data_IF_041012440208
#
_entry.id   IF_041012440208
#
_cell.length_a   1.000
_cell.length_b   1.000
_cell.length_c   1.000
_cell.angle_alpha   90.00
_cell.angle_beta   90.00
_cell.angle_gamma   90.00
#
_symmetry.space_group_name_H-M   'P 1'
#
loop_
_entity.id
_entity.type
_entity.pdbx_description
1 polymer ?
#
# COMPACT_ATOMS: atom_id res chain seq x y z
N UNK A 1 14.49 -17.83 -2.04
CA UNK A 1 13.38 -17.85 -2.29
C UNK A 1 13.40 -17.84 -4.17
N UNK A 2 12.98 -18.65 -5.15
CA UNK A 2 13.05 -18.83 -6.08
C UNK A 2 11.82 -17.66 -6.53
N UNK A 3 11.59 -17.07 -7.33
CA UNK A 3 10.79 -16.02 -7.97
C UNK A 3 9.82 -17.27 -8.68
N UNK A 4 7.98 -16.92 -8.53
CA UNK A 4 7.53 -17.61 -9.79
C UNK A 4 7.61 -17.49 -10.98
N UNK A 5 8.30 -18.43 -11.65
CA UNK A 5 7.89 -17.95 -13.10
C UNK A 5 6.88 -17.42 -13.78
N UNK A 6 6.80 -16.52 -15.18
CA UNK A 6 5.35 -15.59 -15.52
C UNK A 6 4.72 -16.97 -16.66
N UNK A 7 3.64 -17.31 -16.09
CA UNK A 7 2.85 -17.69 -17.38
C UNK A 7 3.25 -17.52 -18.22
N UNK A 8 2.81 -18.64 -19.30
CA UNK A 8 2.55 -18.28 -20.75
C UNK A 8 1.43 -17.29 -21.15
N UNK A 9 1.38 -16.39 -22.25
CA UNK A 9 -0.10 -15.66 -22.04
C UNK A 9 -1.06 -16.31 -23.02
N UNK A 10 -1.34 -17.64 -22.63
CA UNK A 10 -2.40 -18.38 -23.21
C UNK A 10 -3.47 -17.86 -22.99
N UNK A 11 -4.76 -17.06 -23.98
CA UNK A 11 -5.58 -16.53 -23.46
C UNK A 11 -5.31 -15.49 -22.17
N UNK A 12 -4.40 -15.16 -22.15
CA UNK A 12 -4.32 -14.16 -20.91
C UNK A 12 -4.66 -12.57 -21.75
N UNK A 13 -5.42 -11.79 -20.86
CA UNK A 13 -5.82 -10.18 -22.04
C UNK A 13 -6.19 -10.02 -22.90
N UNK A 14 -6.56 -11.73 -23.84
CA UNK A 14 -7.52 -11.56 -25.37
C UNK A 14 -8.08 -9.96 -25.28
N UNK A 15 -8.80 -9.68 -24.73
CA UNK A 15 -9.65 -8.57 -24.68
C UNK A 15 -9.34 -7.09 -24.48
N UNK A 16 -7.95 -7.16 -24.29
CA UNK A 16 -7.18 -5.79 -23.56
C UNK A 16 -5.54 -5.73 -24.78
N UNK A 17 -6.00 -5.38 -25.71
CA UNK A 17 -4.53 -5.31 -25.90
C UNK A 17 -3.28 -4.07 -25.75
N UNK A 18 -3.73 -3.32 -24.26
CA UNK A 18 -2.54 -2.24 -23.88
C UNK A 18 -1.61 -3.27 -23.03
N UNK A 19 -2.84 -4.33 -21.88
CA UNK A 19 -2.41 -5.24 -20.80
C UNK A 19 -1.47 -5.76 -21.51
N UNK A 20 -1.90 -7.24 -22.69
CA UNK A 20 -1.31 -7.80 -23.30
C UNK A 20 0.19 -7.47 -23.84
N UNK A 21 -0.04 -6.03 -25.08
CA UNK A 21 1.59 -6.03 -25.26
C UNK A 21 2.26 -5.18 -24.04
N UNK A 22 1.87 -4.91 -23.11
CA UNK A 22 2.81 -5.33 -21.70
C UNK A 22 3.36 -6.67 -21.07
N UNK A 23 2.23 -7.45 -20.96
CA UNK A 23 2.38 -8.87 -20.52
C UNK A 23 3.55 -9.19 -21.62
N UNK A 24 3.02 -9.48 -22.56
CA UNK A 24 4.46 -9.77 -23.73
C UNK A 24 5.55 -9.23 -23.48
N UNK A 25 6.00 -8.24 -23.31
CA UNK A 25 6.93 -7.71 -23.34
C UNK A 25 7.90 -7.47 -21.80
N UNK A 26 7.21 -7.62 -20.84
CA UNK A 26 7.65 -8.43 -19.35
C UNK A 26 7.86 -9.79 -19.64
N UNK A 27 7.36 -10.41 -20.04
CA UNK A 27 7.63 -11.72 -20.44
C UNK A 27 8.74 -12.08 -21.37
N UNK A 28 9.40 -11.07 -22.38
CA UNK A 28 10.55 -11.30 -23.04
C UNK A 28 11.90 -10.72 -22.57
N UNK A 29 11.50 -9.97 -21.33
CA UNK A 29 12.17 -9.77 -20.27
C UNK A 29 12.61 -10.51 -18.95
N UNK A 30 12.17 -11.27 -18.96
CA UNK A 30 12.39 -12.30 -17.47
C UNK A 30 13.53 -13.05 -17.16
N UNK A 31 14.12 -13.16 -18.56
CA UNK A 31 15.32 -13.81 -18.14
C UNK A 31 16.66 -12.50 -17.59
N UNK A 32 16.50 -11.44 -18.09
CA UNK A 32 17.38 -10.59 -17.71
C UNK A 32 17.47 -10.08 -15.92
N UNK A 33 16.08 -9.64 -15.42
CA UNK A 33 15.97 -9.52 -13.76
C UNK A 33 14.65 -10.71 -13.43
N UNK A 34 14.61 -11.79 -13.02
CA UNK A 34 13.48 -12.49 -13.19
C UNK A 34 12.47 -11.80 -11.65
N UNK A 35 13.09 -11.36 -10.56
CA UNK A 35 12.57 -10.95 -9.59
C UNK A 35 11.98 -9.39 -9.96
N UNK A 36 12.76 -8.40 -10.51
CA UNK A 36 12.42 -7.57 -10.82
C UNK A 36 11.57 -7.02 -11.80
N UNK A 37 11.22 -8.17 -12.93
CA UNK A 37 10.20 -8.48 -14.12
C UNK A 37 9.25 -8.97 -13.61
N UNK A 38 9.44 -9.95 -12.95
CA UNK A 38 8.18 -11.00 -12.28
C UNK A 38 7.22 -10.23 -11.82
N UNK A 39 7.49 -9.56 -10.82
CA UNK A 39 6.91 -8.46 -9.91
C UNK A 39 5.87 -7.67 -10.83
N UNK A 40 6.63 -7.08 -12.11
CA UNK A 40 5.60 -6.27 -12.81
C UNK A 40 4.27 -7.43 -14.11
N UNK A 41 4.70 -8.43 -13.80
CA UNK A 41 3.93 -9.68 -14.77
C UNK A 41 3.13 -10.43 -13.78
N UNK A 42 3.08 -10.11 -12.54
CA UNK A 42 2.30 -11.02 -11.45
C UNK A 42 1.41 -9.46 -11.42
N UNK A 43 1.93 -7.92 -11.26
CA UNK A 43 1.29 -6.63 -11.13
C UNK A 43 -0.30 -6.63 -11.93
N UNK A 44 0.82 -7.32 -12.94
CA UNK A 44 -0.68 -7.27 -14.42
C UNK A 44 -1.88 -8.17 -13.93
N UNK A 45 -1.30 -9.55 -13.69
CA UNK A 45 -2.11 -10.46 -12.94
C UNK A 45 -3.06 -10.65 -12.30
N UNK A 46 -2.69 -10.27 -10.80
CA UNK A 46 -3.14 -9.57 -9.73
C UNK A 46 -3.61 -8.13 -9.29
N UNK A 47 -3.80 -7.46 -10.27
CA UNK A 47 -4.14 -6.20 -10.45
C UNK A 47 -5.63 -6.24 -9.36
N UNK A 48 -5.78 -5.65 -8.78
CA UNK A 48 -6.96 -5.59 -7.92
C UNK A 48 -8.20 -5.28 -8.53
N UNK A 49 -7.98 -4.36 -9.45
CA UNK A 49 -9.07 -3.63 -10.07
C UNK A 49 -8.75 -3.36 -12.30
N UNK A 50 -9.42 -3.26 -12.55
CA UNK A 50 -9.41 -3.17 -14.09
C UNK A 50 -8.39 -1.92 -14.39
N UNK A 51 -8.34 -0.77 -13.83
CA UNK A 51 -7.86 1.01 -13.85
C UNK A 51 -6.57 0.62 -13.41
N UNK A 52 -6.47 -0.01 -11.89
CA UNK A 52 -4.98 -0.37 -11.51
C UNK A 52 -3.96 -1.28 -12.50
N UNK A 53 -4.75 -2.13 -12.91
CA UNK A 53 -3.94 -3.22 -14.09
C UNK A 53 -4.14 -2.24 -15.18
N UNK A 54 -4.67 -1.66 -15.87
CA UNK A 54 -4.15 -0.23 -17.10
C UNK A 54 -3.50 0.17 -16.63
N UNK A 55 -3.16 1.16 -15.81
CA UNK A 55 -2.01 1.71 -15.01
C UNK A 55 -0.81 1.53 -15.56
N UNK A 56 -0.79 0.12 -14.82
CA UNK A 56 0.86 -0.58 -14.46
C UNK A 56 0.91 -0.50 -15.95
N UNK A 57 -0.13 -0.99 -17.38
CA UNK A 57 0.15 -1.67 -18.31
C UNK A 57 0.96 -0.73 -19.24
N UNK A 58 -0.01 1.06 -18.96
CA UNK A 58 0.81 1.85 -19.51
C UNK A 58 2.20 2.36 -19.03
N UNK A 59 2.56 2.28 -17.49
CA UNK A 59 3.86 2.55 -17.00
C UNK A 59 4.20 1.74 -18.01
N UNK A 60 4.36 -0.07 -18.33
CA UNK A 60 5.32 -0.69 -18.82
C UNK A 60 5.52 -0.17 -20.19
N UNK A 61 4.55 0.18 -20.72
CA UNK A 61 4.40 0.54 -22.21
C UNK A 61 5.25 1.63 -22.66
N UNK A 62 4.96 2.67 -21.56
CA UNK A 62 5.62 4.07 -22.04
C UNK A 62 7.35 4.05 -21.72
N UNK A 63 7.67 3.30 -21.02
CA UNK A 63 8.90 2.95 -20.98
C UNK A 63 9.64 2.75 -22.68
N UNK A 64 10.72 3.85 -23.01
CA UNK A 64 11.48 4.05 -23.61
C UNK A 64 12.09 2.96 -24.28
N UNK A 65 12.74 2.37 -23.35
CA UNK A 65 13.89 1.04 -23.35
C UNK A 65 13.41 -0.18 -22.08
N UNK A 66 14.34 -1.11 -22.81
CA UNK A 66 14.15 -2.44 -21.94
C UNK A 66 14.50 -2.05 -20.26
N UNK A 67 15.52 -1.36 -20.40
CA UNK A 67 16.10 -0.72 -19.17
C UNK A 67 15.22 0.19 -18.29
N UNK A 68 14.55 0.53 -18.79
CA UNK A 68 13.47 1.46 -18.22
C UNK A 68 12.82 0.45 -17.06
N UNK A 69 12.30 -0.45 -18.11
CA UNK A 69 10.88 -1.52 -17.83
C UNK A 69 11.68 -2.32 -16.66
N UNK A 70 13.04 -2.54 -16.38
CA UNK A 70 14.13 -3.41 -15.20
C UNK A 70 13.72 -1.91 -14.02
N UNK A 71 14.24 -0.86 -14.44
CA UNK A 71 14.37 0.21 -13.47
C UNK A 71 12.81 0.45 -12.81
N UNK A 72 11.77 0.36 -13.32
CA UNK A 72 10.19 0.63 -12.96
C UNK A 72 10.39 -0.89 -12.05
N UNK A 73 10.42 -2.42 -12.75
CA UNK A 73 10.68 -3.31 -11.84
C UNK A 73 11.52 -3.36 -10.67
N UNK A 74 12.60 -2.70 -10.48
CA UNK A 74 13.49 -2.24 -9.36
C UNK A 74 12.71 -1.19 -8.55
N UNK A 75 12.38 -0.60 -8.94
CA UNK A 75 11.64 0.84 -8.25
C UNK A 75 10.62 0.10 -7.11
N UNK A 76 9.83 -0.60 -8.07
CA UNK A 76 8.96 -1.44 -7.36
C UNK A 76 9.01 -2.35 -6.51
N UNK A 77 9.83 -3.09 -6.30
CA UNK A 77 10.42 -4.53 -5.82
C UNK A 77 11.25 -3.62 -4.52
N UNK A 78 11.61 -2.50 -4.93
CA UNK A 78 12.49 -1.78 -3.74
C UNK A 78 11.86 -1.05 -3.16
N UNK A 79 10.83 -0.14 -2.98
CA UNK A 79 9.98 0.38 -2.38
C UNK A 79 8.43 -0.13 -2.11
N UNK A 80 7.94 -1.00 -2.54
CA UNK A 80 6.47 -1.51 -2.61
C UNK A 80 6.79 -2.92 -1.84
N UNK A 81 6.91 -4.03 -2.67
CA UNK A 81 7.04 -5.20 -2.48
C UNK A 81 8.45 -5.83 -1.45
N UNK A 82 9.54 -5.21 -1.55
CA UNK A 82 10.64 -5.41 -0.25
C UNK A 82 10.28 -4.76 1.40
N UNK A 83 9.24 -3.38 1.16
CA UNK A 83 8.89 -2.81 1.91
C UNK A 83 8.07 -3.47 2.96
N UNK A 84 7.25 -4.21 2.15
CA UNK A 84 5.75 -5.31 2.77
C UNK A 84 6.50 -6.58 3.34
N UNK A 85 7.28 -7.10 2.31
CA UNK A 85 8.20 -8.59 3.15
C UNK A 85 8.95 -8.08 4.24
N UNK A 86 9.24 -6.37 4.25
CA UNK A 86 10.31 -6.83 5.80
C UNK A 86 9.05 -6.23 6.85
N UNK A 87 7.89 -5.63 6.62
CA UNK A 87 7.09 -5.58 7.73
C UNK A 87 6.51 -7.15 8.25
N UNK A 88 6.60 -7.66 6.95
CA UNK A 88 6.07 -9.32 7.17
C UNK A 88 6.93 -10.01 7.90
N UNK A 89 8.24 -9.96 7.80
CA UNK A 89 9.41 -11.02 8.70
C UNK A 89 9.79 -10.00 9.58
N UNK A 90 8.94 -9.08 10.14
CA UNK A 90 9.50 -8.32 11.47
C UNK A 90 8.24 -8.39 12.76
N UNK A 91 7.02 -8.79 12.28
CA UNK A 91 5.79 -8.86 12.74
C UNK A 91 5.72 -10.49 12.80
N UNK A 92 6.32 -11.64 12.10
CA UNK A 92 6.18 -13.11 12.44
C UNK A 92 7.41 -13.45 13.21
N UNK A 93 8.25 -12.34 13.89
CA UNK A 93 9.28 -12.60 14.47
C UNK A 93 8.65 -12.11 16.08
N UNK A 94 8.35 -12.27 17.33
CA UNK A 94 8.07 -12.04 18.37
C UNK A 94 9.38 -11.04 18.72
N UNK A 95 9.68 -9.80 18.52
CA UNK A 95 10.46 -9.00 18.37
C UNK A 95 10.26 -8.60 20.06
N UNK A 96 10.65 -9.31 21.08
CA UNK A 96 11.43 -8.48 22.26
C UNK A 96 11.92 -6.53 21.96
N UNK A 97 10.88 -6.25 22.61
CA UNK A 97 11.32 -4.90 22.44
C UNK A 97 12.38 -4.42 22.49
N UNK A 98 13.74 -4.30 21.86
CA UNK A 98 14.89 -3.44 21.65
C UNK A 98 14.47 -1.91 21.51
N UNK A 99 14.22 -1.12 22.08
CA UNK A 99 14.05 0.03 22.33
C UNK A 99 15.41 0.98 21.34
N UNK A 100 14.94 1.27 19.89
CA UNK A 100 15.19 1.65 19.59
C UNK A 100 14.90 3.48 19.24
N UNK A 101 15.74 3.89 20.15
CA UNK A 101 15.44 5.20 20.14
C UNK A 101 15.83 6.49 19.24
N UNK A 102 15.38 6.52 17.90
CA UNK A 102 15.07 7.51 17.46
C UNK A 102 15.05 8.88 17.63
N UNK A 103 15.88 9.78 18.46
CA UNK A 103 15.25 10.96 18.69
C UNK A 103 15.27 11.75 17.51
N UNK A 104 14.30 12.16 17.22
CA UNK A 104 13.59 12.93 16.22
C UNK A 104 12.76 13.60 17.34
N UNK A 105 12.32 15.26 17.26
CA UNK A 105 11.41 15.73 18.17
C UNK A 105 10.48 16.45 17.08
N UNK A 106 9.64 15.78 17.37
CA UNK A 106 7.95 16.65 17.21
C UNK A 106 6.98 15.73 17.44
N UNK A 107 6.02 15.74 18.64
CA UNK A 107 4.84 15.29 18.84
C UNK A 107 4.97 14.03 18.98
N UNK A 108 5.59 13.37 20.05
CA UNK A 108 6.13 11.73 20.22
C UNK A 108 4.91 11.18 20.74
N UNK A 109 3.27 10.79 20.30
CA UNK A 109 2.74 9.75 20.96
C UNK A 109 4.11 8.62 21.29
N UNK A 110 3.55 8.60 22.44
CA UNK A 110 4.39 7.08 23.53
C UNK A 110 4.13 5.73 22.16
N UNK A 111 5.23 5.28 22.09
CA UNK A 111 5.36 4.08 21.87
C UNK A 111 4.43 3.29 22.38
N UNK A 112 2.81 2.68 21.74
CA UNK A 112 2.53 1.81 22.33
C UNK A 112 3.05 0.86 22.93
N UNK A 113 2.32 0.40 24.37
CA UNK A 113 2.91 -0.71 25.05
C UNK A 113 2.46 -2.08 24.46
N UNK A 114 1.43 -2.16 23.94
CA UNK A 114 0.44 -3.30 23.22
C UNK A 114 -0.09 -3.03 21.98
N UNK A 115 -0.17 -4.61 21.50
CA UNK A 115 -0.65 -4.61 20.05
C UNK A 115 -2.29 -3.48 19.74
N UNK A 116 -2.67 -3.89 21.31
CA UNK A 116 -3.71 -3.03 21.18
C UNK A 116 -4.18 -1.52 21.01
N UNK A 117 -3.03 -0.96 21.55
CA UNK A 117 -2.82 0.54 21.71
C UNK A 117 -2.31 1.09 20.47
N UNK A 118 -1.01 0.33 19.46
CA UNK A 118 -1.37 0.77 18.59
C UNK A 118 -2.13 0.50 17.32
N UNK A 119 -2.81 -0.10 17.52
CA UNK A 119 -4.42 -0.72 16.87
C UNK A 119 -5.23 0.99 17.19
N UNK A 120 -5.54 1.17 18.04
CA UNK A 120 -6.35 2.31 18.40
C UNK A 120 -5.95 3.27 17.85
N UNK A 121 -4.95 3.39 18.45
CA UNK A 121 -3.53 4.58 17.75
C UNK A 121 -3.77 4.82 15.85
N UNK A 122 -3.70 3.93 14.98
CA UNK A 122 -3.91 3.86 14.17
C UNK A 122 -5.31 3.86 13.35
N UNK A 123 -6.30 3.37 14.25
CA UNK A 123 -7.90 3.34 13.53
C UNK A 123 -7.81 5.46 13.99
N UNK A 124 -7.79 5.37 14.90
CA UNK A 124 -7.90 7.53 15.30
C UNK A 124 -7.00 8.03 13.96
N UNK A 125 -6.13 7.42 13.68
CA UNK A 125 -5.10 8.70 13.05
C UNK A 125 -5.68 8.20 11.25
N UNK A 126 -6.22 7.06 11.33
CA UNK A 126 -6.71 6.97 9.73
C UNK A 126 -8.17 7.05 9.59
N UNK A 127 -8.74 7.59 10.76
CA UNK A 127 -10.28 8.04 10.99
C UNK A 127 -11.11 6.94 10.48
N UNK A 128 -10.63 5.49 11.51
CA UNK A 128 -11.19 4.29 11.48
C UNK A 128 -11.54 3.44 10.36
N UNK A 129 -10.66 3.69 9.95
CA UNK A 129 -10.89 3.32 8.18
C UNK A 129 -9.54 2.49 7.62
N UNK A 130 -9.52 1.36 7.44
CA UNK A 130 -8.85 0.89 6.54
C UNK A 130 -7.61 1.84 5.50
N UNK A 131 -6.95 2.15 5.56
CA UNK A 131 -6.21 3.25 4.35
C UNK A 131 -6.25 2.83 3.18
N UNK A 132 -6.43 1.02 3.13
CA UNK A 132 -6.42 0.53 1.36
C UNK A 132 -7.80 0.04 1.10
N UNK A 133 -8.75 -0.49 1.90
CA UNK A 133 -10.04 -0.57 1.46
C UNK A 133 -10.93 0.88 1.71
N UNK A 134 -10.56 1.32 2.29
CA UNK A 134 -11.56 2.14 3.12
C UNK A 134 -12.53 2.09 3.64
N UNK A 135 -12.64 0.49 3.81
CA UNK A 135 -13.94 0.17 4.99
C UNK A 135 -13.57 0.09 6.25
N UNK A 136 -14.82 0.74 7.16
CA UNK A 136 -14.69 0.85 8.28
C UNK A 136 -14.48 -0.13 9.18
N UNK A 137 -13.81 0.17 10.41
CA UNK A 137 -13.65 -0.92 11.32
C UNK A 137 -15.07 -1.58 12.19
N UNK A 138 -15.16 -2.39 12.19
CA UNK A 138 -16.58 -3.62 12.25
C UNK A 138 -16.26 -3.12 13.65
N UNK A 139 -15.28 -3.67 14.90
CA UNK A 139 -15.73 -3.48 16.06
C UNK A 139 -15.57 -2.29 16.85
N UNK A 140 -15.24 -1.09 15.79
CA UNK A 140 -15.12 0.24 16.17
C UNK A 140 -16.27 1.06 16.23
N UNK A 141 -16.75 0.16 15.12
CA UNK A 141 -18.39 1.16 14.49
C UNK A 141 -19.34 0.21 15.51
N UNK A 142 -19.14 -1.09 16.00
CA UNK A 142 -20.22 -1.71 16.87
C UNK A 142 -20.41 -0.78 17.94
N UNK A 143 -19.21 -0.92 18.79
CA UNK A 143 -18.99 -0.47 19.81
C UNK A 143 -18.84 0.89 20.51
N UNK A 144 -18.85 1.83 19.26
CA UNK A 144 -18.95 3.28 18.97
C UNK A 144 -20.11 3.96 18.55
N UNK A 145 -21.39 4.34 19.60
CA UNK A 145 -22.46 5.15 18.74
C UNK A 145 -22.27 6.03 18.17
N UNK A 146 -21.46 6.94 18.94
CA UNK A 146 -21.28 7.94 17.84
C UNK A 146 -20.66 8.17 16.90
N UNK A 147 -19.70 7.26 16.52
CA UNK A 147 -19.04 7.15 15.26
C UNK A 147 -20.12 6.29 14.22
N UNK A 148 -21.40 5.86 14.41
CA UNK A 148 -22.50 5.34 13.66
C UNK A 148 -23.40 6.42 13.16
N UNK A 149 -23.67 7.33 14.05
CA UNK A 149 -24.62 8.58 13.98
C UNK A 149 -24.07 9.45 13.16
N UNK A 150 -22.53 9.38 13.31
CA UNK A 150 -22.06 10.96 12.40
C UNK A 150 -22.21 10.18 10.81
N UNK A 151 -21.50 8.59 10.18
CA UNK A 151 -21.28 8.06 9.23
C UNK A 151 -23.03 7.78 8.98
N UNK A 152 -24.17 8.08 9.51
CA UNK A 152 -25.14 7.80 9.43
C UNK A 152 -25.29 5.85 8.74
N UNK A 153 -26.59 5.49 8.27
CA UNK A 153 -26.82 3.93 7.92
C UNK A 153 -27.77 3.99 7.11
N UNK A 154 -27.67 5.30 6.27
CA UNK A 154 -28.24 5.23 4.06
C UNK A 154 -28.05 6.14 3.37
N UNK A 155 -26.65 5.10 2.89
CA UNK A 155 -26.31 3.61 2.60
C UNK A 155 -25.86 3.17 3.70
N UNK A 156 -25.69 1.81 4.16
CA UNK A 156 -25.10 1.72 5.34
C UNK A 156 -23.41 1.78 4.93
N UNK A 157 -22.15 2.26 5.66
CA UNK A 157 -21.21 2.07 5.63
C UNK A 157 -21.01 0.64 5.43
N UNK A 158 -19.39 1.00 4.28
CA UNK A 158 -18.61 -0.59 4.40
C UNK A 158 -17.78 -0.62 5.41
N UNK A 159 -18.35 -1.81 6.12
CA UNK A 159 -17.49 -2.29 7.39
C UNK A 159 -17.19 -3.50 7.12
N UNK A 160 -16.07 -4.01 7.55
CA UNK A 160 -14.40 -5.03 7.67
C UNK A 160 -13.86 -5.06 8.87
N UNK A 161 -13.65 -6.34 9.23
CA UNK A 161 -12.25 -6.59 10.70
C UNK A 161 -11.26 -5.67 9.81
N UNK A 162 -10.59 -4.87 10.63
CA UNK A 162 -9.58 -4.11 10.12
C UNK A 162 -8.17 -4.41 10.36
N UNK A 163 -7.30 -4.94 10.57
CA UNK A 163 -6.06 -5.43 11.55
C UNK A 163 -4.48 -4.03 10.86
N UNK A 164 -3.90 -4.15 12.08
CA UNK A 164 -2.60 -3.49 11.83
C UNK A 164 -1.42 -3.52 11.05
N UNK A 165 -1.70 -4.66 10.05
CA UNK A 165 -1.48 -4.75 8.77
C UNK A 165 -1.36 -3.82 7.37
N UNK A 166 -2.12 -3.20 7.94
CA UNK A 166 -2.46 -1.95 6.94
C UNK A 166 -2.22 -0.89 7.46
N UNK A 167 -1.05 -0.33 8.21
CA UNK A 167 -0.65 0.79 9.23
C UNK A 167 0.53 1.04 8.01
N UNK A 168 0.08 1.93 6.98
CA UNK A 168 1.24 2.54 6.90
C UNK A 168 2.47 3.44 7.67
N UNK A 169 3.31 3.50 7.91
CA UNK A 169 4.20 4.05 9.07
C UNK A 169 3.97 5.42 8.99
N UNK A 170 4.11 6.31 9.98
CA UNK A 170 3.75 8.09 10.22
C UNK A 170 4.48 8.65 9.27
N UNK A 171 5.64 7.85 9.35
CA UNK A 171 7.04 8.48 8.43
C UNK A 171 6.68 8.76 6.70
N UNK A 172 5.73 7.49 6.58
CA UNK A 172 5.34 7.51 4.80
C UNK A 172 3.96 8.74 4.97
N UNK A 173 3.33 8.92 5.59
CA UNK A 173 2.22 9.61 5.63
C UNK A 173 2.51 11.18 6.27
N UNK A 174 3.66 11.53 6.91
CA UNK A 174 3.49 12.67 6.94
C UNK A 174 5.12 13.35 6.77
N UNK A 175 5.47 14.34 6.07
CA UNK A 175 6.60 15.26 6.11
C UNK A 175 7.50 15.30 7.00
N UNK A 176 7.50 14.75 7.28
CA UNK A 176 8.59 14.43 8.39
C UNK A 176 10.11 14.58 8.15
N UNK A 177 10.75 15.12 8.17
CA UNK A 177 12.52 15.13 7.81
C UNK A 177 12.75 13.76 8.06
N UNK A 178 13.14 12.96 6.95
CA UNK A 178 13.50 11.55 7.30
C UNK A 178 14.86 12.14 5.90
N UNK A 179 15.43 10.70 6.52
CA UNK A 179 17.06 11.00 5.39
C UNK A 179 16.37 10.42 3.98
N UNK A 180 17.49 11.16 2.93
CA UNK A 180 17.33 11.43 1.61
C UNK A 180 16.73 10.38 0.96
N UNK A 181 16.74 8.84 1.22
CA UNK A 181 16.09 7.16 0.65
C UNK A 181 14.85 7.47 1.07
N UNK A 182 14.60 7.88 1.97
CA UNK A 182 13.30 7.85 2.90
C UNK A 182 12.54 8.67 2.59
N UNK A 183 12.63 9.66 2.53
CA UNK A 183 11.73 10.97 1.39
C UNK A 183 11.56 10.45 0.05
N UNK A 184 12.23 9.65 -0.88
CA UNK A 184 12.15 9.16 -1.99
C UNK A 184 11.15 7.80 -2.16
N UNK A 185 11.24 7.09 -0.73
CA UNK A 185 10.40 5.69 -0.82
C UNK A 185 8.99 6.15 -0.51
N UNK A 186 8.73 7.20 0.38
CA UNK A 186 7.29 7.31 0.58
C UNK A 186 6.15 8.07 -0.49
N UNK A 187 6.61 9.16 -1.98
CA UNK A 187 5.71 9.25 -2.91
C UNK A 187 6.33 7.77 -3.89
N UNK A 188 7.03 7.20 -4.11
CA UNK A 188 7.04 6.18 -4.47
C UNK A 188 6.13 5.01 -3.92
N UNK A 189 5.67 4.58 -3.09
CA UNK A 189 4.70 3.59 -2.49
C UNK A 189 3.62 4.74 -2.70
N UNK A 190 3.52 5.53 -2.24
CA UNK A 190 1.95 6.11 -2.41
C UNK A 190 1.71 6.23 -4.04
N UNK A 191 2.14 6.64 -5.08
CA UNK A 191 2.17 6.34 -6.51
C UNK A 191 2.08 4.66 -6.79
N UNK A 192 2.15 3.65 -6.72
CA UNK A 192 1.86 2.43 -6.64
C UNK A 192 0.88 2.18 -6.16
N UNK A 193 0.41 2.93 -4.48
CA UNK A 193 -0.69 2.26 -4.02
C UNK A 193 -2.39 3.34 -5.14
N UNK A 194 -1.59 4.50 -5.28
CA UNK A 194 -2.55 4.94 -5.97
C UNK A 194 -2.74 4.60 -7.29
N UNK A 195 -1.56 3.94 -8.38
CA UNK A 195 -1.95 3.43 -9.67
C UNK A 195 -2.40 2.50 -9.49
N UNK A 196 -1.85 1.56 -8.97
CA UNK A 196 -2.10 0.07 -8.93
C UNK A 196 -2.99 -0.54 -8.11
N UNK A 197 -3.69 0.58 -6.54
CA UNK A 197 -4.50 -0.38 -6.03
C UNK A 197 -5.97 0.62 -5.84
N UNK A 198 -5.77 1.78 -6.68
CA UNK A 198 -6.99 2.55 -6.85
C UNK A 198 -7.07 3.39 -5.36
N UNK A 199 -6.09 3.63 -4.72
CA UNK A 199 -6.01 4.53 -3.42
C UNK A 199 -5.29 5.51 -3.30
N UNK A 200 -6.38 6.69 -3.79
CA UNK A 200 -6.24 7.93 -3.66
C UNK A 200 -5.64 8.38 -2.12
N UNK A 201 -4.15 9.15 -1.77
CA UNK A 201 -4.10 9.78 -1.26
C UNK A 201 -5.06 11.16 -0.40
N UNK A 202 -5.31 11.37 -1.95
CA UNK A 202 -6.05 12.84 -1.80
C UNK A 202 -7.87 12.90 -1.85
N UNK A 203 -8.38 11.48 -1.23
CA UNK A 203 -9.66 11.45 -0.85
C UNK A 203 -9.84 12.22 0.43
N UNK A 204 -9.17 13.87 0.24
CA UNK A 204 -9.39 14.99 1.07
C UNK A 204 -9.63 14.48 2.51
N UNK A 205 -8.23 14.43 3.32
CA UNK A 205 -7.98 15.05 4.48
C UNK A 205 -8.58 16.38 4.23
N UNK A 206 -10.17 16.00 4.95
CA UNK A 206 -10.84 17.42 4.36
C UNK A 206 -10.09 19.00 5.15
N UNK A 207 -9.74 19.88 4.72
CA UNK A 207 -9.16 20.83 4.92
C UNK A 207 -9.73 21.72 6.68
N UNK A 208 -10.98 20.72 6.81
CA UNK A 208 -11.66 21.55 8.76
C UNK A 208 -12.45 20.03 8.47
N UNK A 209 -11.48 18.84 9.02
CA UNK A 209 -12.34 17.51 10.09
C UNK A 209 -11.10 17.28 10.88
N UNK A 210 -12.11 18.16 12.10
CA UNK A 210 -10.96 17.82 13.38
C UNK A 210 -11.25 16.13 13.33
N UNK A 211 -10.11 15.84 13.99
CA UNK A 211 -9.74 14.53 14.26
C UNK A 211 -10.78 13.91 15.00
N UNK A 212 -10.97 13.36 15.12
CA UNK A 212 -12.74 12.74 15.85
C UNK A 212 -12.66 12.33 17.09
N UNK A 213 -12.67 13.50 18.18
CA UNK A 213 -11.87 12.89 19.43
C UNK A 213 -13.25 11.60 20.29
N UNK A 214 -13.40 10.87 20.03
CA UNK A 214 -14.18 9.92 21.02
C UNK A 214 -13.35 9.74 21.55
N UNK A 215 -13.77 10.72 22.92
CA UNK A 215 -13.61 11.15 24.39
C UNK A 215 -14.46 9.87 24.98
#
# INVERSE_FOLDING_TARGET
MFATPLPPPDGQFEDITVVRSAYERVLSLESQDSVCIRILGYMLIHAPDESGRLNIAQDINDCATDQDVLELGKSIFKFFAQYLLFIDITISRPSRVDHFQSQSSSLVISTPATHSEAKNNALIRDNYRCMLTGKIDAITYEQCPRLREQLGNNPPPDVGRTECWHILPQYITSDVHCNQEKQIACPAIFKVLERFGGISHFRSMPTSRSIIPLA
#
